data_IF_566955307869
#
_entry.id   IF_566955307869
#
_cell.length_a   1.000
_cell.length_b   1.000
_cell.length_c   1.000
_cell.angle_alpha   90.00
_cell.angle_beta   90.00
_cell.angle_gamma   90.00
#
_symmetry.space_group_name_H-M   'P 1'
#
loop_
_entity.id
_entity.type
_entity.pdbx_description
1 polymer ?
#
# COMPACT_ATOMS: atom_id res chain seq x y z
N UNK A 1 -18.20 -2.15 10.60
CA UNK A 1 -19.55 -1.04 10.00
C UNK A 1 -19.73 0.34 10.90
N UNK A 2 -19.90 0.17 12.09
CA UNK A 2 -20.44 1.35 12.81
C UNK A 2 -19.16 2.59 12.47
N UNK A 3 -17.72 2.42 12.26
CA UNK A 3 -17.08 3.57 12.39
C UNK A 3 -17.13 4.26 10.74
N UNK A 4 -17.67 3.46 9.74
CA UNK A 4 -17.76 3.93 8.47
C UNK A 4 -18.43 5.74 8.60
N UNK A 5 -19.65 6.47 9.08
CA UNK A 5 -19.72 7.29 9.20
C UNK A 5 -18.71 8.41 9.54
N UNK A 6 -17.97 7.71 10.82
CA UNK A 6 -17.02 8.94 11.03
C UNK A 6 -15.80 9.08 10.14
N UNK A 7 -15.37 7.82 9.68
CA UNK A 7 -14.22 7.92 8.65
C UNK A 7 -14.55 9.09 7.65
N UNK A 8 -16.06 8.60 7.16
CA UNK A 8 -16.68 9.13 5.84
C UNK A 8 -16.38 10.94 6.52
N UNK A 9 -16.49 11.35 7.37
CA UNK A 9 -16.57 12.55 7.89
C UNK A 9 -14.91 13.16 7.89
N UNK A 10 -14.46 12.08 8.62
CA UNK A 10 -12.56 12.64 8.05
C UNK A 10 -12.24 12.44 6.69
N UNK A 11 -12.29 11.20 6.24
CA UNK A 11 -12.44 11.74 4.74
C UNK A 11 -12.49 13.07 3.79
N UNK A 12 -13.68 13.20 4.45
CA UNK A 12 -14.75 14.52 4.04
C UNK A 12 -13.98 16.26 4.15
N UNK A 13 -13.08 16.08 5.43
CA UNK A 13 -12.67 17.18 5.98
C UNK A 13 -11.58 18.25 5.45
N UNK A 14 -11.40 18.80 4.48
CA UNK A 14 -10.33 19.31 3.61
C UNK A 14 -9.33 20.14 4.38
N UNK A 15 -10.24 19.99 5.81
CA UNK A 15 -9.44 21.44 6.99
C UNK A 15 -8.14 20.16 7.33
N UNK A 16 -8.50 19.17 7.77
CA UNK A 16 -7.79 18.10 8.34
C UNK A 16 -6.66 17.15 7.68
N UNK A 17 -5.40 17.21 8.29
CA UNK A 17 -4.04 17.09 7.58
C UNK A 17 -4.56 15.69 6.71
N UNK A 18 -3.98 15.97 5.44
CA UNK A 18 -3.40 14.41 4.67
C UNK A 18 -3.39 13.65 5.03
N UNK A 19 -2.64 13.32 6.25
CA UNK A 19 -2.32 12.19 6.98
C UNK A 19 -3.45 11.54 7.52
N UNK A 20 -4.45 12.53 7.89
CA UNK A 20 -5.50 11.86 8.49
C UNK A 20 -6.49 11.37 7.68
N UNK A 21 -6.38 11.96 6.68
CA UNK A 21 -7.66 11.85 5.73
C UNK A 21 -7.42 10.40 4.90
N UNK A 22 -6.14 10.13 4.54
CA UNK A 22 -5.90 9.01 4.13
C UNK A 22 -5.64 7.77 4.50
N UNK A 23 -5.74 8.14 6.14
CA UNK A 23 -5.97 6.47 7.17
C UNK A 23 -7.27 6.15 7.37
N UNK A 24 -8.36 7.65 7.12
CA UNK A 24 -9.60 7.52 6.92
C UNK A 24 -10.17 6.40 5.86
N UNK A 25 -9.30 7.01 4.95
CA UNK A 25 -9.28 6.03 3.41
C UNK A 25 -9.51 4.69 3.28
N UNK A 26 -8.25 4.36 4.28
CA UNK A 26 -6.99 3.01 4.10
C UNK A 26 -8.33 2.17 4.92
N UNK A 27 -8.84 2.75 6.35
CA UNK A 27 -9.74 1.77 7.34
C UNK A 27 -10.93 1.45 6.41
N UNK A 28 -11.13 2.56 5.64
CA UNK A 28 -12.39 2.14 4.48
C UNK A 28 -12.18 1.12 4.17
N UNK A 29 -11.11 1.16 2.63
CA UNK A 29 -10.78 0.26 2.59
C UNK A 29 -10.29 -1.52 3.66
N UNK A 30 -10.10 -1.25 4.37
CA UNK A 30 -9.71 -2.53 4.84
C UNK A 30 -11.06 -3.02 5.63
N UNK A 31 -12.12 -1.94 6.19
CA UNK A 31 -13.27 -2.74 6.13
C UNK A 31 -13.99 -3.51 4.79
N UNK A 32 -13.81 -3.24 3.73
CA UNK A 32 -14.51 -4.07 2.73
C UNK A 32 -15.88 -3.70 2.00
N UNK A 33 -16.64 -2.64 2.72
CA UNK A 33 -17.76 -2.25 2.34
C UNK A 33 -18.30 -1.90 0.86
N UNK A 34 -18.84 -2.38 0.27
CA UNK A 34 -18.88 -1.92 -0.73
C UNK A 34 -19.76 -0.21 -1.11
N UNK A 35 -20.93 0.14 0.06
CA UNK A 35 -21.55 0.82 0.28
C UNK A 35 -20.48 2.14 0.74
N UNK A 36 -19.16 2.76 0.73
CA UNK A 36 -17.80 3.51 0.54
C UNK A 36 -17.59 3.64 -0.87
N UNK A 37 -17.71 2.93 -1.98
CA UNK A 37 -17.45 2.97 -3.25
C UNK A 37 -17.47 4.42 -3.56
N UNK A 38 -18.95 4.88 -3.30
CA UNK A 38 -18.93 6.36 -4.42
C UNK A 38 -18.36 7.53 -3.38
N UNK A 39 -18.04 7.11 -2.28
CA UNK A 39 -17.34 8.34 -1.48
C UNK A 39 -15.79 7.66 -1.89
N UNK A 40 -14.94 6.92 -1.83
CA UNK A 40 -13.89 6.77 -2.19
C UNK A 40 -13.43 7.11 -3.64
N UNK A 41 -14.61 6.81 -4.68
CA UNK A 41 -14.61 7.31 -6.08
C UNK A 41 -14.35 8.43 -5.82
N UNK A 42 -15.31 9.66 -5.12
CA UNK A 42 -15.03 11.04 -4.86
C UNK A 42 -13.81 11.39 -4.93
N UNK A 43 -13.14 10.85 -3.69
CA UNK A 43 -11.83 11.29 -3.11
C UNK A 43 -10.20 10.52 -3.57
N UNK A 44 -11.11 9.55 -5.35
CA UNK A 44 -9.64 8.92 -5.60
C UNK A 44 -8.93 10.37 -6.33
N UNK A 45 -9.68 11.87 -7.03
CA UNK A 45 -9.72 12.34 -7.56
C UNK A 45 -9.04 13.69 -6.81
N UNK A 46 -8.41 13.53 -5.51
CA UNK A 46 -8.64 14.52 -4.32
C UNK A 46 -7.05 15.50 -4.86
N UNK A 47 -7.21 16.71 -5.04
CA UNK A 47 -5.76 16.96 -4.91
C UNK A 47 -4.69 16.71 -4.25
N UNK A 48 -4.74 16.43 -3.01
CA UNK A 48 -3.86 15.58 -2.10
C UNK A 48 -3.36 14.16 -2.69
N UNK A 49 -2.22 14.11 -3.54
CA UNK A 49 -2.12 12.27 -4.34
C UNK A 49 -1.96 11.56 -3.14
N UNK A 50 -1.88 11.58 -1.27
CA UNK A 50 -2.00 10.56 -1.00
C UNK A 50 -3.31 9.75 -0.74
N UNK A 51 -4.32 11.13 -0.44
CA UNK A 51 -5.57 10.56 -0.26
C UNK A 51 -6.35 10.16 -1.62
N UNK A 52 -6.04 10.48 -2.06
CA UNK A 52 -5.83 10.20 -3.79
C UNK A 52 -5.96 8.96 -3.78
N UNK A 53 -4.76 8.46 -3.94
CA UNK A 53 -3.80 7.24 -3.99
C UNK A 53 -4.29 6.28 -3.39
N UNK A 54 -4.23 6.37 -2.01
CA UNK A 54 -5.18 5.56 -1.13
C UNK A 54 -6.52 5.51 -1.23
N UNK A 55 -7.64 6.34 -1.54
CA UNK A 55 -8.75 6.43 -1.92
C UNK A 55 -8.54 5.08 -3.37
N UNK A 56 -7.91 5.20 -4.32
CA UNK A 56 -7.78 4.11 -5.17
C UNK A 56 -7.20 2.86 -4.93
N UNK A 57 -5.95 2.56 -4.09
CA UNK A 57 -6.36 1.15 -3.49
C UNK A 57 -7.34 0.79 -2.94
N UNK A 58 -8.01 1.46 -2.25
CA UNK A 58 -9.52 1.04 -1.06
C UNK A 58 -10.31 0.44 -2.14
N UNK A 59 -10.72 1.23 -3.30
CA UNK A 59 -11.54 0.86 -4.17
C UNK A 59 -10.91 -0.60 -4.69
N UNK A 60 -9.55 -0.40 -5.46
CA UNK A 60 -9.42 -1.69 -6.23
C UNK A 60 -9.42 -3.39 -4.56
N UNK A 61 -9.00 -2.85 -3.55
CA UNK A 61 -9.29 -3.74 -2.03
C UNK A 61 -10.79 -4.26 -2.52
N UNK A 62 -11.62 -3.30 -2.42
CA UNK A 62 -12.65 -3.70 -2.13
C UNK A 62 -13.05 -4.64 -3.70
N UNK A 63 -13.18 -4.26 -4.68
CA UNK A 63 -13.60 -4.34 -5.93
C UNK A 63 -12.80 -6.29 -5.61
N UNK A 64 -11.31 -6.15 -5.33
CA UNK A 64 -10.88 -7.61 -5.15
C UNK A 64 -11.28 -8.27 -4.63
N UNK A 65 -12.07 -8.13 -3.17
CA UNK A 65 -12.71 -8.93 -2.13
C UNK A 65 -14.24 -9.27 -2.52
N UNK A 66 -14.41 -8.77 -3.28
CA UNK A 66 -16.26 -8.61 -4.05
C UNK A 66 -16.09 -9.80 -5.20
N UNK A 67 -15.12 -9.62 -5.72
CA UNK A 67 -14.96 -11.38 -6.87
C UNK A 67 -14.71 -12.56 -6.37
N UNK A 68 -15.02 -12.49 -5.07
CA UNK A 68 -14.73 -14.02 -4.15
C UNK A 68 -13.47 -15.31 -5.11
N UNK A 69 -13.57 -15.01 -6.26
CA UNK A 69 -12.88 -16.27 -7.46
C UNK A 69 -10.78 -15.57 -7.49
N UNK A 70 -10.38 -15.08 -6.89
CA UNK A 70 -9.42 -14.81 -7.17
C UNK A 70 -8.13 -14.65 -5.98
N UNK A 71 -8.65 -15.68 -4.87
CA UNK A 71 -8.22 -16.18 -3.95
C UNK A 71 -7.28 -17.44 -4.39
N UNK A 72 -7.06 -18.11 -5.18
CA UNK A 72 -6.20 -19.30 -5.62
C UNK A 72 -4.80 -18.72 -4.73
N UNK A 73 -4.43 -20.04 -4.51
CA UNK A 73 -2.73 -20.48 -3.52
C UNK A 73 -2.38 -19.07 -3.18
N UNK A 74 -2.93 -17.60 -2.77
CA UNK A 74 -2.15 -16.37 -2.13
C UNK A 74 -1.15 -16.95 -0.81
N UNK A 75 0.04 -16.36 -1.20
CA UNK A 75 1.28 -16.94 0.25
C UNK A 75 0.52 -16.29 0.90
N UNK A 76 1.20 -17.20 1.90
CA UNK A 76 0.31 -16.93 3.60
C UNK A 76 1.19 -15.30 3.80
N UNK A 77 0.06 -14.17 4.03
CA UNK A 77 0.37 -13.19 5.20
C UNK A 77 1.01 -13.85 6.79
N UNK A 78 2.45 -13.63 7.18
CA UNK A 78 2.98 -13.88 8.20
C UNK A 78 3.07 -13.00 9.53
N UNK A 79 2.55 -11.86 8.73
CA UNK A 79 2.50 -10.43 10.02
C UNK A 79 0.75 -10.26 10.26
N UNK A 80 -0.33 -11.04 9.80
CA UNK A 80 -1.22 -10.68 10.45
C UNK A 80 -1.97 -9.13 10.06
N UNK A 81 -1.46 -8.83 9.55
CA UNK A 81 -1.98 -7.40 8.70
C UNK A 81 -2.90 -7.48 7.67
N UNK A 82 -3.57 -6.22 8.11
CA UNK A 82 -4.87 -6.02 6.79
C UNK A 82 -4.27 -5.47 5.52
N UNK A 83 -3.58 -6.02 5.19
CA UNK A 83 -2.99 -5.08 3.56
C UNK A 83 -3.98 -4.71 2.46
N UNK A 84 -3.74 -3.09 2.42
CA UNK A 84 -4.47 -2.60 1.28
C UNK A 84 -4.24 -3.60 -0.34
N UNK A 85 -3.61 -3.84 -0.72
CA UNK A 85 -3.48 -5.17 -1.53
C UNK A 85 -3.08 -6.10 -1.27
N UNK A 86 -4.01 -7.26 -2.08
CA UNK A 86 -3.25 -8.84 -1.17
C UNK A 86 -2.08 -9.15 -1.89
N UNK A 87 -0.84 -10.71 -2.40
CA UNK A 87 -0.35 -10.38 -2.88
C UNK A 87 -0.15 -10.89 -3.64
N UNK A 88 0.18 -11.19 -4.88
CA UNK A 88 0.55 -11.81 -6.37
C UNK A 88 0.41 -13.15 -6.15
N UNK A 89 -0.22 -13.58 -6.64
CA UNK A 89 -0.45 -15.19 -6.88
C UNK A 89 0.84 -15.94 -7.92
N UNK A 90 1.72 -14.74 -8.06
CA UNK A 90 3.04 -15.76 -8.80
C UNK A 90 3.56 -16.70 -7.85
N UNK A 91 4.35 -17.40 -8.72
CA UNK A 91 5.16 -18.70 -7.99
C UNK A 91 6.75 -18.55 -7.14
N UNK A 92 6.29 -17.19 -6.22
CA UNK A 92 7.45 -16.12 -5.86
C UNK A 92 8.52 -15.82 -6.70
N UNK A 93 8.27 -15.76 -7.87
CA UNK A 93 9.45 -15.30 -8.86
C UNK A 93 9.69 -14.16 -8.27
N UNK A 94 10.99 -13.85 -7.59
CA UNK A 94 11.35 -12.70 -7.12
C UNK A 94 11.55 -11.66 -8.43
N UNK A 95 12.29 -12.03 -9.68
CA UNK A 95 12.61 -11.17 -10.83
C UNK A 95 11.68 -9.75 -11.31
N UNK A 96 10.41 -11.14 -11.53
CA UNK A 96 9.01 -10.39 -12.02
C UNK A 96 8.19 -9.81 -10.80
N UNK A 97 8.11 -9.72 -9.56
CA UNK A 97 7.80 -8.88 -8.36
C UNK A 97 9.10 -7.85 -8.13
N UNK A 98 10.11 -7.77 -7.88
CA UNK A 98 10.96 -6.67 -8.22
C UNK A 98 11.09 -5.75 -9.79
N UNK A 99 10.44 -6.53 -10.71
CA UNK A 99 10.40 -5.52 -11.59
C UNK A 99 9.33 -4.66 -11.80
N UNK A 100 7.78 -5.29 -11.32
CA UNK A 100 6.79 -4.62 -10.60
C UNK A 100 6.44 -3.91 -9.61
N UNK A 101 7.35 -3.42 -8.53
CA UNK A 101 7.61 -3.06 -7.31
C UNK A 101 8.60 -1.53 -7.88
N UNK A 102 9.43 -1.67 -9.05
CA UNK A 102 10.07 -0.95 -9.24
C UNK A 102 9.64 0.02 -10.92
N UNK A 103 8.56 -0.54 -11.05
CA UNK A 103 8.51 -0.01 -12.63
C UNK A 103 7.04 1.16 -12.34
N UNK A 104 7.17 2.43 -12.58
CA UNK A 104 6.82 3.74 -12.22
C UNK A 104 5.78 3.67 -13.52
N UNK A 105 5.40 3.39 -14.63
CA UNK A 105 4.38 3.17 -14.87
C UNK A 105 2.98 2.19 -14.59
N UNK A 106 3.45 1.08 -13.72
CA UNK A 106 2.39 0.33 -13.26
C UNK A 106 1.42 0.87 -12.59
N UNK A 107 0.40 0.35 -12.66
CA UNK A 107 -0.61 0.49 -11.26
C UNK A 107 -0.12 0.41 -10.24
N UNK A 108 -0.58 1.76 -9.44
CA UNK A 108 -0.11 1.62 -8.11
C UNK A 108 -0.48 -0.09 -7.33
N UNK A 109 -1.92 -0.50 -7.16
CA UNK A 109 -2.64 -1.44 -6.83
C UNK A 109 -1.31 -2.83 -7.30
N UNK A 110 -0.88 -3.22 -8.28
CA UNK A 110 -0.45 -3.92 -9.19
C UNK A 110 1.36 -3.82 -8.23
N UNK A 111 1.48 -2.24 -7.65
CA UNK A 111 2.83 -2.47 -7.25
C UNK A 111 2.78 -2.55 -5.55
N UNK A 112 1.82 -2.41 -4.79
CA UNK A 112 1.57 -3.04 -3.56
C UNK A 112 1.47 -4.41 -3.28
N UNK A 113 0.75 -4.82 -4.47
CA UNK A 113 0.76 -6.91 -4.49
C UNK A 113 2.13 -7.14 -4.55
N UNK A 114 3.02 -6.99 -5.16
CA UNK A 114 4.33 -7.22 -5.60
C UNK A 114 4.84 -6.80 -4.20
N UNK A 115 4.97 -5.71 -3.49
CA UNK A 115 5.16 -5.48 -2.47
C UNK A 115 4.90 -6.48 -1.36
N UNK A 116 3.51 -6.87 -0.81
CA UNK A 116 3.70 -7.36 0.33
C UNK A 116 4.35 -9.01 -0.21
N UNK A 117 3.96 -9.18 -1.53
CA UNK A 117 4.34 -10.67 -1.84
C UNK A 117 5.95 -10.82 -1.87
N UNK A 118 7.07 -9.43 -1.95
CA UNK A 118 8.54 -10.09 -1.75
C UNK A 118 8.53 -9.59 0.15
N UNK A 119 7.60 -8.73 0.89
CA UNK A 119 7.55 -8.80 2.86
C UNK A 119 6.69 -10.29 2.74
N UNK A 120 6.37 -11.01 2.46
CA UNK A 120 5.92 -12.39 2.83
C UNK A 120 7.32 -13.49 2.65
N UNK A 121 8.08 -12.92 1.40
CA UNK A 121 9.40 -13.76 0.92
C UNK A 121 10.80 -13.89 2.09
N UNK A 122 10.36 -12.87 2.37
CA UNK A 122 11.48 -12.77 3.74
C UNK A 122 12.52 -12.88 3.23
N UNK A 123 13.28 -12.75 2.43
CA UNK A 123 14.81 -13.12 1.41
C UNK A 123 15.69 -11.87 1.72
N UNK A 124 16.78 -12.02 1.70
CA UNK A 124 17.62 -11.02 1.76
C UNK A 124 17.76 -9.86 0.42
N UNK A 125 17.36 -10.93 -0.39
CA UNK A 125 16.82 -10.39 -2.19
C UNK A 125 15.60 -9.35 -2.27
N UNK A 126 14.82 -9.89 -1.50
CA UNK A 126 13.47 -9.63 -1.18
C UNK A 126 13.59 -8.09 -0.31
N UNK A 127 14.25 -8.31 0.79
CA UNK A 127 14.40 -7.04 1.78
C UNK A 127 15.65 -5.66 0.82
N UNK A 128 16.03 -6.31 0.01
CA UNK A 128 16.98 -5.32 -1.05
C UNK A 128 16.01 -4.79 -2.26
N UNK A 129 15.14 -5.04 -3.12
CA UNK A 129 14.50 -4.84 -3.72
C UNK A 129 13.28 -3.88 -3.10
N UNK A 130 12.80 -4.50 -1.78
CA UNK A 130 12.22 -3.33 -1.30
C UNK A 130 12.83 -1.58 -1.14
N UNK A 131 14.23 -2.08 -0.21
CA UNK A 131 14.74 -1.07 0.10
C UNK A 131 15.48 -0.06 -1.66
N UNK A 132 15.31 -0.56 -2.61
CA UNK A 132 15.35 0.03 -3.60
C UNK A 132 13.92 0.67 -3.93
N UNK A 133 12.87 0.36 -3.99
CA UNK A 133 11.16 1.07 -3.64
C UNK A 133 11.32 2.60 -2.74
N UNK A 134 11.97 2.72 -2.07
CA UNK A 134 12.30 3.72 -1.31
C UNK A 134 12.55 5.03 -1.86
N UNK A 135 13.35 4.67 -3.14
CA UNK A 135 13.59 6.02 -4.08
C UNK A 135 12.68 6.04 -5.12
N UNK A 136 11.64 5.48 -5.37
CA UNK A 136 10.60 5.87 -6.24
C UNK A 136 9.61 5.90 -6.11
N UNK A 137 8.58 6.03 -7.07
CA UNK A 137 7.03 6.40 -6.30
C UNK A 137 6.58 7.53 -5.71
N UNK A 138 5.68 7.30 -5.25
CA UNK A 138 4.95 8.90 -4.34
C UNK A 138 5.15 8.67 -3.40
N UNK A 139 5.28 9.79 -2.44
CA UNK A 139 5.53 9.68 -0.82
C UNK A 139 4.45 8.57 -0.45
N UNK A 140 3.43 8.40 -0.51
CA UNK A 140 2.27 7.14 0.23
C UNK A 140 3.07 5.79 -0.16
N UNK A 141 3.53 5.99 -1.79
CA UNK A 141 4.09 4.36 -2.09
C UNK A 141 5.39 4.01 -1.33
N UNK A 142 6.54 5.36 -1.22
CA UNK A 142 7.39 4.98 0.00
C UNK A 142 7.40 4.57 1.06
N UNK A 143 6.13 5.29 1.80
CA UNK A 143 5.52 4.93 3.08
C UNK A 143 5.63 3.69 3.44
N UNK A 144 4.27 3.50 2.25
CA UNK A 144 4.18 2.06 2.57
C UNK A 144 5.67 0.52 2.94
N UNK A 145 6.35 1.10 2.04
CA UNK A 145 7.65 0.19 1.64
C UNK A 145 8.58 0.32 2.87
N UNK A 146 8.43 1.89 3.92
CA UNK A 146 9.01 1.99 4.85
C UNK A 146 8.34 1.24 5.98
N UNK A 147 6.98 0.99 5.80
CA UNK A 147 6.18 0.14 7.03
C UNK A 147 6.71 -1.37 7.02
N UNK A 148 6.63 -1.45 5.63
CA UNK A 148 6.96 -3.50 5.14
C UNK A 148 8.29 -3.20 5.26
N UNK A 149 8.89 -2.97 5.61
CA UNK A 149 11.02 -3.06 5.43
C UNK A 149 10.88 -3.31 7.49
N UNK A 150 9.87 -2.08 8.08
CA UNK A 150 9.80 -2.33 9.58
C UNK A 150 8.95 -3.49 9.89
N UNK A 151 8.01 -3.75 9.26
CA UNK A 151 7.43 -5.07 9.43
C UNK A 151 8.42 -6.59 9.29
N UNK A 152 9.24 -6.27 8.48
CA UNK A 152 10.28 -7.57 8.13
C UNK A 152 11.26 -7.36 9.46
N UNK A 153 12.01 -6.37 10.10
CA UNK A 153 12.76 -6.44 11.00
C UNK A 153 14.26 -6.83 10.81
N UNK A 154 14.29 -6.84 9.51
CA UNK A 154 15.61 -7.51 8.97
C UNK A 154 16.82 -6.19 8.93
N UNK A 155 18.25 -6.47 9.55
CA UNK A 155 19.05 -5.86 9.59
C UNK A 155 19.23 -5.55 8.11
N UNK A 156 19.24 -6.19 7.46
CA UNK A 156 19.59 -5.92 6.05
C UNK A 156 19.22 -4.21 5.17
N UNK A 157 17.78 -4.30 6.08
CA UNK A 157 17.03 -3.07 5.79
C UNK A 157 17.33 -1.59 6.37
N UNK A 158 18.03 -1.72 7.40
CA UNK A 158 18.59 -0.61 8.32
C UNK A 158 19.59 0.41 7.25
N UNK A 159 20.53 0.43 6.43
CA UNK A 159 20.51 1.44 5.58
C UNK A 159 20.20 2.06 4.77
N UNK A 160 18.98 1.32 3.90
CA UNK A 160 17.70 1.24 3.24
C UNK A 160 16.75 2.80 4.04
N UNK A 161 16.38 2.38 5.00
CA UNK A 161 15.96 3.24 5.93
C UNK A 161 16.24 4.57 6.87
N UNK A 162 17.27 3.94 6.93
CA UNK A 162 18.72 5.72 7.31
C UNK A 162 18.95 5.86 6.23
N UNK A 163 19.29 5.63 5.00
CA UNK A 163 18.90 7.08 3.97
C UNK A 163 18.13 7.12 3.86
N UNK A 164 16.81 6.77 3.90
CA UNK A 164 15.30 7.64 3.38
C UNK A 164 15.27 8.76 4.58
N UNK A 165 15.46 8.44 5.35
CA UNK A 165 15.44 9.16 6.63
C UNK A 165 16.86 10.61 6.53
N UNK A 166 17.29 10.23 6.09
CA UNK A 166 18.93 11.24 5.74
C UNK A 166 18.26 12.56 4.46
N UNK A 167 17.29 12.06 3.92
CA UNK A 167 17.11 12.41 2.33
C UNK A 167 16.63 13.90 2.90
N UNK A 168 16.94 15.12 2.71
CA UNK A 168 16.10 16.02 2.98
C UNK A 168 15.58 16.35 1.70
N UNK A 169 15.48 15.84 0.75
CA UNK A 169 14.72 16.56 -0.89
C UNK A 169 13.76 15.55 -0.89
N UNK A 170 13.39 14.43 -0.26
CA UNK A 170 12.20 13.57 0.05
C UNK A 170 11.15 14.40 -0.09
N UNK A 171 10.65 15.21 0.45
CA UNK A 171 9.48 15.89 0.69
C UNK A 171 9.29 17.05 0.14
N UNK A 172 10.26 17.50 -1.07
CA UNK A 172 10.46 18.49 -1.71
C UNK A 172 9.39 18.06 -3.24
#
# INVERSE_FOLDING_TARGET
>A
KAAIPVLIKVLEDTTQEPMVRHEAAEALGAIGSPEVLDILEKYSKDPVVEVAETCDLAINRIKWLDKKEESGNLPENPYNSVDPAPPTPINNDYTALKNILLDENAKLFDRYRAMFSLRNMRTKEAVYALGEGLKCGSALFRHEVAFVLGQLQDENSIKFLKESLEDCNENE
#
